data_IF_661337588874
#
_entry.id   IF_661337588874
#
_cell.length_a   1.000
_cell.length_b   1.000
_cell.length_c   1.000
_cell.angle_alpha   90.00
_cell.angle_beta   90.00
_cell.angle_gamma   90.00
#
_symmetry.space_group_name_H-M   'P 1'
#
loop_
_entity.id
_entity.type
_entity.pdbx_description
1 polymer ?
#
# COMPACT_ATOMS: atom_id res chain seq x y z
N UNK A 1 -36.24 -38.34 46.87
CA UNK A 1 -37.42 -37.58 46.83
C UNK A 1 -38.21 -37.61 45.00
N UNK A 2 -38.99 -38.04 44.65
CA UNK A 2 -39.39 -38.45 43.74
C UNK A 2 -39.31 -36.69 42.67
N UNK A 3 -39.16 -36.21 41.45
CA UNK A 3 -39.54 -35.87 40.58
C UNK A 3 -41.13 -35.66 40.30
N UNK A 4 -41.88 -34.76 40.26
CA UNK A 4 -43.28 -34.80 40.34
C UNK A 4 -43.73 -34.25 38.59
N UNK A 5 -44.78 -35.04 38.36
CA UNK A 5 -44.94 -34.92 37.05
C UNK A 5 -45.51 -33.08 36.64
N UNK A 6 -45.64 -32.74 37.81
CA UNK A 6 -45.65 -31.01 37.27
C UNK A 6 -44.40 -30.35 36.90
N UNK A 7 -43.24 -30.36 37.24
CA UNK A 7 -41.62 -30.42 37.00
C UNK A 7 -41.25 -30.66 35.76
N UNK A 8 -41.66 -32.34 35.68
CA UNK A 8 -41.63 -32.97 34.06
C UNK A 8 -42.18 -32.37 32.65
N UNK A 9 -43.81 -31.67 33.07
CA UNK A 9 -44.14 -30.96 32.29
C UNK A 9 -43.55 -29.49 31.78
N UNK A 10 -43.19 -29.05 33.11
CA UNK A 10 -42.59 -28.06 32.94
C UNK A 10 -41.31 -28.28 32.22
N UNK A 11 -40.29 -28.94 32.29
CA UNK A 11 -39.29 -29.05 31.48
C UNK A 11 -39.21 -29.45 30.42
N UNK A 12 -40.60 -30.39 29.91
CA UNK A 12 -41.40 -30.58 28.36
C UNK A 12 -41.12 -29.81 27.82
N UNK A 13 -42.04 -28.64 28.08
CA UNK A 13 -42.23 -27.55 27.59
C UNK A 13 -41.13 -26.57 26.95
N UNK A 14 -40.06 -26.49 28.28
CA UNK A 14 -38.76 -25.75 27.77
C UNK A 14 -38.04 -26.59 26.77
N UNK A 15 -38.05 -28.10 26.97
CA UNK A 15 -37.36 -28.26 25.79
C UNK A 15 -37.53 -28.68 24.25
N UNK A 16 -38.81 -29.42 24.38
CA UNK A 16 -39.60 -28.84 23.12
C UNK A 16 -39.78 -27.62 22.48
N UNK A 17 -39.01 -26.52 22.95
CA UNK A 17 -39.03 -25.35 22.00
C UNK A 17 -37.65 -25.14 21.58
N UNK A 18 -36.51 -25.92 21.63
CA UNK A 18 -35.41 -25.88 21.51
C UNK A 18 -35.41 -26.36 19.71
N UNK A 19 -34.74 -25.38 19.03
CA UNK A 19 -34.23 -25.69 17.80
C UNK A 19 -32.59 -25.78 17.07
N UNK A 20 -32.10 -26.52 17.57
CA UNK A 20 -30.39 -26.60 16.71
C UNK A 20 -30.06 -25.95 15.67
N UNK A 21 -31.16 -26.57 14.73
CA UNK A 21 -31.02 -26.10 13.32
C UNK A 21 -31.39 -24.60 12.80
N UNK A 22 -32.49 -24.45 13.53
CA UNK A 22 -32.38 -22.63 13.54
C UNK A 22 -31.19 -21.91 13.84
N UNK A 23 -30.86 -22.64 15.02
CA UNK A 23 -29.62 -21.38 15.81
C UNK A 23 -28.54 -21.95 14.74
N UNK A 24 -28.37 -22.83 14.78
CA UNK A 24 -27.31 -22.77 13.65
C UNK A 24 -27.05 -21.57 12.41
N UNK A 25 -28.57 -22.10 11.67
CA UNK A 25 -28.63 -21.14 10.26
C UNK A 25 -28.55 -19.52 10.62
N UNK A 26 -29.42 -19.33 11.28
CA UNK A 26 -29.33 -17.72 11.84
C UNK A 26 -27.98 -17.50 12.34
N UNK A 27 -27.46 -18.26 13.11
CA UNK A 27 -26.20 -18.02 13.94
C UNK A 27 -24.92 -17.70 12.68
N UNK A 28 -25.04 -18.64 11.29
CA UNK A 28 -24.54 -17.93 10.52
C UNK A 28 -24.76 -17.40 10.02
N UNK A 29 -25.55 -16.64 9.86
CA UNK A 29 -25.78 -15.06 8.88
C UNK A 29 -25.43 -13.75 10.15
N UNK A 30 -25.41 -14.33 11.15
CA UNK A 30 -25.56 -13.27 12.47
C UNK A 30 -23.55 -13.10 12.39
N UNK A 31 -23.19 -13.99 12.08
CA UNK A 31 -21.33 -13.92 11.30
C UNK A 31 -21.13 -13.23 10.25
N UNK A 32 -21.65 -13.16 9.24
CA UNK A 32 -21.70 -12.40 8.27
C UNK A 32 -22.12 -10.76 8.86
N UNK A 33 -22.64 -10.34 9.37
CA UNK A 33 -23.35 -9.37 9.99
C UNK A 33 -22.13 -8.90 10.43
N UNK A 34 -21.77 -9.33 11.59
CA UNK A 34 -20.49 -9.42 12.77
C UNK A 34 -19.56 -8.74 12.00
N UNK A 35 -19.34 -9.52 10.47
CA UNK A 35 -17.78 -9.24 9.92
C UNK A 35 -17.81 -7.96 9.65
N UNK A 36 -19.02 -7.58 9.02
CA UNK A 36 -19.13 -6.43 8.00
C UNK A 36 -18.98 -5.41 9.00
N UNK A 37 -20.05 -5.13 10.31
CA UNK A 37 -20.06 -4.63 10.92
C UNK A 37 -18.19 -4.26 11.65
N UNK A 38 -17.50 -5.27 12.06
CA UNK A 38 -16.24 -4.86 12.51
C UNK A 38 -15.53 -4.37 11.55
N UNK A 39 -15.33 -4.90 10.16
CA UNK A 39 -14.65 -4.92 9.07
C UNK A 39 -15.14 -2.79 8.99
N UNK A 40 -15.98 -2.40 8.49
CA UNK A 40 -16.41 -0.89 8.91
C UNK A 40 -15.91 -0.23 9.75
N UNK A 41 -16.00 -0.88 11.18
CA UNK A 41 -15.59 0.18 12.20
C UNK A 41 -14.17 0.16 12.06
N UNK A 42 -13.56 -0.95 11.75
CA UNK A 42 -11.75 -0.91 11.43
C UNK A 42 -11.62 -0.36 10.63
N UNK A 43 -11.68 -0.08 9.28
CA UNK A 43 -11.79 1.23 8.34
C UNK A 43 -12.09 3.15 9.11
N UNK A 44 -12.84 2.95 10.05
CA UNK A 44 -12.74 4.27 11.03
C UNK A 44 -12.11 4.13 12.07
N UNK A 45 -11.90 3.00 12.70
CA UNK A 45 -10.94 3.58 14.13
C UNK A 45 -10.49 1.80 14.98
N UNK A 46 -9.12 2.00 13.77
CA UNK A 46 -8.49 0.71 14.00
C UNK A 46 -8.06 0.30 15.13
N UNK A 47 -8.17 1.06 16.11
CA UNK A 47 -7.75 0.75 17.73
C UNK A 47 -8.51 -0.02 18.13
N UNK A 48 -9.98 0.14 17.70
CA UNK A 48 -10.53 -0.28 19.00
C UNK A 48 -11.14 -2.03 18.68
N UNK A 49 -10.56 -2.41 17.21
CA UNK A 49 -10.92 -3.43 16.61
C UNK A 49 -10.71 -4.77 17.26
N UNK A 50 -9.47 -5.15 18.36
CA UNK A 50 -9.42 -5.98 18.96
C UNK A 50 -10.37 -5.96 20.02
N UNK A 51 -10.66 -4.80 20.60
CA UNK A 51 -12.07 -5.40 21.71
C UNK A 51 -13.01 -6.04 20.60
N UNK A 52 -13.59 -5.95 19.57
CA UNK A 52 -14.66 -6.72 19.16
C UNK A 52 -14.57 -7.85 18.95
N UNK A 53 -13.25 -8.65 19.24
CA UNK A 53 -12.88 -9.78 19.29
C UNK A 53 -14.30 -10.27 20.50
N UNK A 54 -14.35 -9.92 22.14
CA UNK A 54 -15.14 -9.76 22.68
C UNK A 54 -16.20 -9.78 22.64
N UNK A 55 -16.57 -8.34 21.83
CA UNK A 55 -18.01 -8.02 21.33
C UNK A 55 -18.97 -9.14 20.75
N UNK A 56 -18.11 -9.33 19.58
CA UNK A 56 -18.68 -10.34 18.18
C UNK A 56 -18.83 -12.03 19.71
N UNK A 57 -17.92 -12.27 20.38
CA UNK A 57 -18.50 -13.35 21.28
C UNK A 57 -19.69 -13.03 21.88
N UNK A 58 -20.10 -12.33 22.35
CA UNK A 58 -21.40 -11.56 22.84
C UNK A 58 -22.75 -11.20 21.71
N UNK A 59 -22.45 -11.32 20.91
CA UNK A 59 -23.48 -11.16 19.95
C UNK A 59 -23.86 -12.36 19.26
N UNK A 60 -22.76 -13.34 18.59
CA UNK A 60 -22.92 -14.43 18.45
C UNK A 60 -23.75 -15.41 19.13
N UNK A 61 -23.27 -15.97 20.43
CA UNK A 61 -23.24 -16.20 21.68
C UNK A 61 -25.25 -15.93 22.00
N UNK A 62 -25.39 -14.46 22.03
CA UNK A 62 -27.18 -13.83 21.69
C UNK A 62 -27.51 -14.53 20.78
N UNK A 63 -27.28 -14.40 19.69
CA UNK A 63 -27.87 -14.78 18.43
C UNK A 63 -28.49 -16.21 18.31
N UNK A 64 -27.28 -17.15 18.69
CA UNK A 64 -27.40 -18.69 19.30
C UNK A 64 -28.81 -19.05 20.27
N UNK A 65 -28.83 -18.18 21.43
CA UNK A 65 -29.86 -18.13 22.44
C UNK A 65 -31.01 -17.89 21.99
N UNK A 66 -30.96 -16.65 21.05
CA UNK A 66 -32.38 -16.25 20.70
C UNK A 66 -32.93 -16.69 19.48
N UNK A 67 -32.51 -17.74 18.97
CA UNK A 67 -32.63 -18.06 17.28
C UNK A 67 -33.11 -19.95 18.08
N UNK A 68 -31.92 -20.58 18.87
CA UNK A 68 -32.18 -21.80 19.39
C UNK A 68 -33.10 -22.02 20.33
N UNK A 69 -33.01 -21.20 21.38
CA UNK A 69 -33.65 -20.81 22.70
C UNK A 69 -33.04 -22.73 23.23
N UNK A 70 -31.37 -23.03 23.76
CA UNK A 70 -31.18 -24.36 23.86
C UNK A 70 -30.79 -24.03 25.05
N UNK A 71 -31.43 -25.34 25.99
CA UNK A 71 -30.43 -25.46 27.36
C UNK A 71 -29.42 -26.63 27.07
N UNK A 72 -28.83 -27.33 26.18
CA UNK A 72 -28.07 -28.58 25.81
C UNK A 72 -26.53 -27.69 25.49
N UNK A 73 -25.26 -28.75 25.57
CA UNK A 73 -24.24 -28.62 25.05
C UNK A 73 -24.27 -28.04 23.63
N UNK A 74 -24.96 -28.63 22.82
CA UNK A 74 -24.84 -28.34 21.08
C UNK A 74 -25.07 -26.90 21.29
N UNK A 75 -25.49 -26.29 21.82
CA UNK A 75 -25.69 -24.77 21.42
C UNK A 75 -24.27 -24.15 21.85
N UNK A 76 -23.85 -24.70 22.61
CA UNK A 76 -22.32 -23.88 23.17
C UNK A 76 -21.64 -23.96 22.48
N UNK A 77 -21.64 -25.26 21.46
CA UNK A 77 -20.36 -26.05 20.59
C UNK A 77 -20.90 -24.48 19.39
N UNK A 78 -22.05 -24.94 18.73
CA UNK A 78 -22.43 -24.00 17.67
C UNK A 78 -22.08 -22.48 17.72
N UNK A 79 -21.90 -21.86 18.99
CA UNK A 79 -21.89 -20.49 19.40
C UNK A 79 -19.88 -20.54 19.29
N UNK A 80 -19.61 -21.60 19.55
CA UNK A 80 -17.88 -21.06 19.81
C UNK A 80 -17.35 -21.59 18.47
N UNK A 81 -17.76 -22.63 17.51
CA UNK A 81 -17.40 -22.71 15.99
C UNK A 81 -17.41 -21.67 14.95
N UNK A 82 -19.15 -20.86 15.33
CA UNK A 82 -19.48 -19.71 15.06
C UNK A 82 -18.75 -18.45 15.03
N UNK A 83 -18.67 -18.15 16.20
CA UNK A 83 -16.99 -17.39 16.86
C UNK A 83 -15.81 -17.65 16.24
N UNK A 84 -15.66 -18.43 16.38
CA UNK A 84 -13.55 -19.52 15.69
C UNK A 84 -13.91 -18.71 14.30
N UNK A 85 -14.71 -19.26 13.57
CA UNK A 85 -14.89 -19.15 11.82
C UNK A 85 -15.11 -17.28 11.68
N UNK A 86 -15.64 -16.67 12.61
CA UNK A 86 -15.70 -15.36 12.37
C UNK A 86 -14.65 -14.68 12.94
N UNK A 87 -13.59 -15.13 13.92
CA UNK A 87 -12.04 -14.70 14.23
C UNK A 87 -11.17 -15.21 12.72
N UNK A 88 -11.15 -16.08 12.69
CA UNK A 88 -10.58 -16.63 11.20
C UNK A 88 -10.88 -15.62 10.23
N UNK A 89 -11.99 -15.34 9.73
CA UNK A 89 -12.31 -14.62 8.77
C UNK A 89 -11.92 -13.38 9.05
N UNK A 90 -11.72 -12.79 9.84
CA UNK A 90 -11.28 -11.42 10.27
C UNK A 90 -9.91 -11.36 10.24
N UNK A 91 -9.26 -12.70 10.66
CA UNK A 91 -7.47 -12.73 10.53
C UNK A 91 -7.23 -12.98 9.00
N UNK A 92 -8.02 -13.80 7.99
CA UNK A 92 -7.77 -13.43 6.70
C UNK A 92 -7.42 -12.06 6.08
N UNK A 93 -8.94 -10.72 6.82
CA UNK A 93 -9.16 -9.98 6.15
C UNK A 93 -7.93 -8.89 7.15
N UNK A 94 -6.81 -8.79 7.74
CA UNK A 94 -6.18 -8.39 8.39
C UNK A 94 -6.37 -7.61 9.24
N UNK A 95 -7.64 -7.36 9.80
CA UNK A 95 -8.78 -6.47 10.58
C UNK A 95 -8.55 -6.61 12.16
N UNK A 96 -7.78 -7.65 12.64
CA UNK A 96 -7.62 -8.03 13.80
C UNK A 96 -7.11 -7.07 14.34
N UNK A 97 -5.57 -6.71 14.14
CA UNK A 97 -4.90 -5.73 14.45
C UNK A 97 -4.09 -4.46 13.20
N UNK A 98 -4.17 -3.51 14.12
CA UNK A 98 -3.50 -2.37 13.22
C UNK A 98 -2.33 -2.60 12.79
N UNK A 99 -1.98 -2.26 11.26
CA UNK A 99 -0.54 -2.06 11.04
C UNK A 99 0.51 -1.25 12.05
N UNK A 100 1.91 -2.36 12.57
CA UNK A 100 2.54 -1.75 13.59
C UNK A 100 2.11 -2.13 15.13
N UNK A 101 1.07 -2.73 14.90
CA UNK A 101 0.69 -2.40 16.84
C UNK A 101 1.11 -3.97 17.26
N UNK A 102 2.04 -3.47 18.24
CA UNK A 102 2.57 -4.22 19.32
C UNK A 102 1.43 -5.07 20.37
N UNK A 103 0.97 -5.57 20.32
CA UNK A 103 -0.12 -6.77 21.20
C UNK A 103 0.41 -7.58 21.07
N UNK A 104 0.88 -8.43 22.34
CA UNK A 104 1.50 -9.17 23.24
C UNK A 104 0.27 -10.44 22.48
N UNK A 105 1.52 -11.33 21.13
CA UNK A 105 0.43 -12.58 21.52
C UNK A 105 -0.73 -13.14 22.37
N UNK A 106 0.10 -13.19 23.66
CA UNK A 106 -0.98 -13.38 24.73
C UNK A 106 -1.91 -12.75 25.17
N UNK A 107 -1.99 -12.13 25.22
CA UNK A 107 -3.13 -10.95 25.27
C UNK A 107 -4.41 -10.91 23.97
N UNK A 108 -3.58 -11.11 22.89
CA UNK A 108 -4.58 -12.12 21.61
C UNK A 108 -5.24 -12.93 21.68
N UNK A 109 -4.25 -14.39 22.59
CA UNK A 109 -4.86 -15.31 23.02
C UNK A 109 -6.37 -15.56 23.43
N UNK A 110 -5.41 -14.17 25.08
CA UNK A 110 -6.28 -13.84 26.11
C UNK A 110 -7.97 -13.56 25.50
N UNK A 111 -7.87 -12.67 24.72
CA UNK A 111 -9.35 -11.86 24.15
C UNK A 111 -9.76 -13.11 23.07
N UNK A 112 -9.21 -13.78 22.50
CA UNK A 112 -10.05 -15.05 21.65
C UNK A 112 -10.88 -15.99 22.69
N UNK A 113 -9.85 -16.26 23.82
CA UNK A 113 -10.41 -17.24 24.88
C UNK A 113 -11.58 -16.91 25.40
N UNK A 114 -11.39 -15.46 26.20
CA UNK A 114 -12.56 -14.66 25.96
C UNK A 114 -13.67 -14.49 25.53
N UNK A 115 -13.29 -14.40 24.36
CA UNK A 115 -14.72 -13.90 23.52
C UNK A 115 -15.15 -15.39 23.44
N UNK A 116 -14.65 -16.59 22.85
CA UNK A 116 -14.99 -17.91 23.15
C UNK A 116 -15.89 -18.59 23.77
N UNK A 117 -15.46 -18.09 25.56
CA UNK A 117 -16.06 -18.01 26.85
C UNK A 117 -17.39 -17.56 26.43
N UNK A 118 -16.99 -16.14 26.21
CA UNK A 118 -18.73 -15.61 26.39
C UNK A 118 -19.67 -15.74 25.18
N UNK A 119 -19.24 -16.13 24.62
CA UNK A 119 -20.43 -16.97 23.02
C UNK A 119 -20.70 -18.05 23.75
N UNK A 120 -19.82 -18.90 24.38
CA UNK A 120 -20.14 -20.48 24.85
C UNK A 120 -21.43 -19.81 26.38
N UNK A 121 -21.01 -19.07 26.86
CA UNK A 121 -21.82 -18.52 28.44
C UNK A 121 -23.35 -18.51 27.91
N UNK A 122 -23.22 -17.44 27.16
CA UNK A 122 -24.58 -16.49 26.28
C UNK A 122 -25.22 -17.31 25.36
N UNK A 123 -24.55 -18.08 24.82
CA UNK A 123 -25.48 -18.97 23.86
C UNK A 123 -26.85 -20.01 24.87
N UNK A 124 -26.35 -20.41 25.71
CA UNK A 124 -27.15 -21.56 26.90
C UNK A 124 -28.04 -20.80 27.36
N UNK A 125 -29.23 -21.57 28.05
CA UNK A 125 -30.25 -20.85 28.76
C UNK A 125 -29.80 -21.65 29.90
N UNK A 126 -30.32 -20.85 31.23
CA UNK A 126 -30.01 -22.33 32.65
C UNK A 126 -31.53 -22.11 32.67
N UNK A 127 -31.38 -23.71 33.47
CA UNK A 127 -32.77 -24.44 33.56
C UNK A 127 -32.54 -23.86 35.57
N UNK A 128 -33.84 -23.38 35.85
CA UNK A 128 -34.32 -23.18 37.26
C UNK A 128 -33.54 -24.70 38.24
N UNK A 129 -32.91 -23.74 39.22
CA UNK A 129 -32.22 -25.37 40.17
C UNK A 129 -33.45 -26.01 40.67
N UNK A 130 -34.46 -25.37 41.11
CA UNK A 130 -35.42 -26.64 41.05
C UNK A 130 -36.28 -27.83 40.26
N UNK A 131 -35.89 -27.17 38.66
CA UNK A 131 -36.15 -28.53 37.30
C UNK A 131 -34.72 -28.50 37.72
N UNK A 132 -33.67 -28.89 38.01
CA UNK A 132 -32.49 -29.99 37.66
C UNK A 132 -33.03 -31.18 37.49
N UNK A 133 -33.53 -31.60 38.70
CA UNK A 133 -33.38 -33.73 38.44
C UNK A 133 -34.63 -33.60 37.62
N UNK A 134 -35.46 -32.98 37.24
CA UNK A 134 -36.81 -33.25 35.87
C UNK A 134 -35.78 -33.08 34.65
N UNK A 135 -34.78 -31.96 35.05
CA UNK A 135 -33.44 -31.96 33.77
C UNK A 135 -32.99 -32.72 33.16
N UNK A 136 -32.34 -33.63 34.44
CA UNK A 136 -31.14 -34.45 34.32
C UNK A 136 -32.17 -35.72 33.81
N UNK A 137 -33.04 -36.08 34.37
CA UNK A 137 -34.02 -37.21 33.89
C UNK A 137 -34.70 -37.12 32.66
N UNK A 138 -35.01 -36.29 32.17
CA UNK A 138 -35.13 -36.16 30.27
C UNK A 138 -34.42 -35.87 29.48
N UNK A 139 -32.77 -35.50 30.26
CA UNK A 139 -31.57 -35.74 29.21
C UNK A 139 -30.97 -36.64 29.36
N UNK A 140 -31.29 -37.62 30.73
CA UNK A 140 -29.88 -38.71 30.23
C UNK A 140 -30.72 -40.21 30.63
N UNK A 141 -31.22 -39.92 31.63
CA UNK A 141 -32.07 -41.15 31.96
C UNK A 141 -33.83 -41.70 30.63
N UNK A 142 -34.14 -41.27 30.47
CA UNK A 142 -35.49 -41.17 29.58
C UNK A 142 -35.13 -40.04 28.25
N UNK A 143 -34.25 -39.94 27.65
CA UNK A 143 -33.94 -39.14 26.19
C UNK A 143 -35.34 -38.63 26.02
N UNK A 144 -35.67 -36.79 25.68
CA UNK A 144 -36.35 -36.27 25.75
C UNK A 144 -36.63 -36.23 23.87
N UNK A 145 -38.42 -36.66 23.43
CA UNK A 145 -38.60 -36.87 22.03
C UNK A 145 -38.06 -35.82 21.18
N UNK A 146 -37.80 -34.40 21.85
CA UNK A 146 -36.54 -33.31 20.93
C UNK A 146 -35.71 -33.72 20.54
N UNK A 147 -34.80 -34.49 20.95
CA UNK A 147 -33.54 -35.13 20.31
C UNK A 147 -33.90 -35.71 19.45
N UNK A 148 -35.12 -36.18 18.95
CA UNK A 148 -35.01 -37.77 17.87
C UNK A 148 -35.42 -36.77 16.86
N UNK A 149 -35.99 -35.53 17.26
CA UNK A 149 -36.81 -34.43 15.67
C UNK A 149 -35.03 -34.32 14.85
N UNK A 150 -35.47 -34.10 13.78
CA UNK A 150 -34.32 -33.43 12.70
C UNK A 150 -33.80 -32.32 13.32
N UNK A 151 -34.71 -31.50 13.80
CA UNK A 151 -33.99 -29.93 14.43
C UNK A 151 -32.69 -29.64 15.29
N UNK A 152 -32.76 -30.85 16.43
CA UNK A 152 -32.05 -30.94 17.44
C UNK A 152 -30.94 -32.13 17.12
N UNK A 153 -30.99 -32.99 16.20
CA UNK A 153 -30.06 -33.63 16.03
C UNK A 153 -28.48 -32.87 15.71
N UNK A 154 -27.40 -33.34 16.57
CA UNK A 154 -26.20 -32.76 16.29
C UNK A 154 -25.81 -32.73 15.12
N UNK A 155 -25.53 -34.41 14.51
CA UNK A 155 -25.11 -34.38 13.06
C UNK A 155 -25.69 -34.19 12.08
N UNK A 156 -27.06 -33.19 12.67
CA UNK A 156 -27.59 -32.89 11.47
C UNK A 156 -27.49 -31.25 11.43
N UNK A 157 -27.87 -30.50 12.48
CA UNK A 157 -27.10 -29.31 12.39
C UNK A 157 -26.28 -28.57 12.71
N UNK A 158 -25.31 -29.87 13.16
CA UNK A 158 -23.56 -29.09 13.01
C UNK A 158 -22.58 -28.92 11.50
N UNK A 159 -23.27 -30.07 10.50
CA UNK A 159 -22.53 -29.80 8.92
C UNK A 159 -23.57 -29.02 8.39
N UNK A 160 -24.90 -28.97 8.62
CA UNK A 160 -25.45 -27.42 8.19
C UNK A 160 -24.74 -26.33 8.16
N UNK A 161 -25.08 -26.31 9.67
CA UNK A 161 -24.08 -24.71 10.48
C UNK A 161 -23.05 -24.54 9.34
N UNK A 162 -22.30 -25.81 9.65
CA UNK A 162 -20.92 -25.74 8.97
C UNK A 162 -20.53 -25.18 7.49
N UNK A 163 -21.83 -25.65 6.52
CA UNK A 163 -21.52 -25.69 5.78
C UNK A 163 -21.98 -24.33 4.88
N UNK A 164 -22.93 -23.97 5.73
CA UNK A 164 -23.74 -22.63 5.22
C UNK A 164 -22.65 -21.76 5.90
N UNK A 165 -22.09 -21.14 7.23
CA UNK A 165 -21.30 -20.99 7.82
C UNK A 165 -19.88 -20.51 6.66
N UNK A 166 -19.20 -21.76 6.49
CA UNK A 166 -18.20 -21.64 5.30
C UNK A 166 -18.12 -20.67 4.08
N UNK A 167 -19.49 -21.28 3.36
CA UNK A 167 -20.14 -20.65 2.19
C UNK A 167 -19.98 -19.35 2.40
N UNK A 168 -20.94 -18.71 3.44
CA UNK A 168 -21.47 -16.94 3.31
C UNK A 168 -20.11 -16.40 4.33
N UNK A 169 -19.45 -16.94 5.09
CA UNK A 169 -18.38 -16.26 5.12
C UNK A 169 -16.80 -16.51 4.06
N UNK A 170 -17.25 -17.16 3.24
CA UNK A 170 -15.56 -17.41 2.33
C UNK A 170 -16.76 -15.86 1.24
N UNK A 171 -17.87 -15.79 1.00
CA UNK A 171 -18.33 -15.29 -0.07
C UNK A 171 -18.15 -13.38 0.65
N UNK A 172 -18.79 -13.61 1.70
CA UNK A 172 -18.31 -12.36 2.77
C UNK A 172 -16.87 -11.61 2.79
N UNK A 173 -15.75 -12.61 2.78
CA UNK A 173 -14.41 -12.43 2.76
C UNK A 173 -13.93 -11.87 1.43
N UNK A 174 -14.29 -13.04 0.23
CA UNK A 174 -14.06 -12.26 -0.97
C UNK A 174 -14.02 -10.75 -1.56
N UNK A 175 -15.81 -11.00 -0.99
CA UNK A 175 -16.50 -9.53 -1.37
C UNK A 175 -15.34 -8.31 -0.80
N UNK A 176 -15.36 -8.10 0.57
CA UNK A 176 -14.75 -7.08 1.31
C UNK A 176 -13.22 -7.12 0.88
N UNK A 177 -12.64 -8.41 0.46
CA UNK A 177 -11.22 -8.43 0.29
C UNK A 177 -11.05 -7.66 -1.57
N UNK A 178 -12.15 -7.84 -1.94
CA UNK A 178 -12.16 -6.81 -3.44
C UNK A 178 -12.65 -5.59 -3.55
N UNK A 179 -13.60 -5.42 -2.30
CA UNK A 179 -13.78 -3.96 -1.72
C UNK A 179 -12.53 -3.59 -1.22
N UNK A 180 -11.57 -4.21 -0.57
CA UNK A 180 -10.55 -3.13 0.06
C UNK A 180 -9.46 -2.80 -1.39
N UNK A 181 -8.89 -3.66 -2.49
CA UNK A 181 -8.27 -3.15 -3.38
C UNK A 181 -9.03 -2.07 -3.75
N UNK A 182 -10.55 -1.63 -4.38
CA UNK A 182 -10.94 -0.78 -4.93
C UNK A 182 -10.58 0.30 -4.49
N UNK A 183 -10.65 0.55 -3.03
CA UNK A 183 -10.58 1.50 -2.22
C UNK A 183 -9.09 1.84 -2.05
N UNK A 184 -8.28 1.28 -2.32
CA UNK A 184 -6.10 1.17 -2.50
C UNK A 184 -6.47 2.03 -3.64
N UNK A 185 -6.92 1.14 -4.88
CA UNK A 185 -6.70 1.42 -6.13
C UNK A 185 -7.29 3.15 -6.70
N UNK A 186 -8.84 3.40 -6.04
CA UNK A 186 -9.04 5.09 -5.87
C UNK A 186 -8.44 5.79 -5.87
N UNK A 187 -7.85 5.58 -4.35
CA UNK A 187 -6.81 6.31 -3.66
C UNK A 187 -5.24 6.73 -4.31
N UNK A 188 -4.95 5.50 -5.23
CA UNK A 188 -3.95 5.72 -5.67
C UNK A 188 -3.97 6.62 -7.23
N UNK A 189 -5.35 6.79 -7.91
CA UNK A 189 -5.27 7.10 -9.01
C UNK A 189 -5.34 8.59 -8.56
N UNK A 190 -6.14 9.10 -7.20
CA UNK A 190 -6.76 10.37 -6.45
C UNK A 190 -5.03 10.66 -6.52
N UNK A 191 -4.13 9.91 -5.86
CA UNK A 191 -2.73 10.58 -5.53
C UNK A 191 -1.95 10.70 -7.18
N UNK A 192 -2.26 9.89 -8.34
CA UNK A 192 -1.61 10.37 -9.09
C UNK A 192 -1.69 11.70 -10.02
N UNK A 193 -3.71 12.09 -10.14
CA UNK A 193 -4.25 13.04 -10.50
C UNK A 193 -3.93 14.00 -10.19
N UNK A 194 -3.80 14.37 -8.07
CA UNK A 194 -2.89 15.23 -7.60
C UNK A 194 -1.58 15.72 -8.04
N UNK A 195 -1.05 14.90 -8.01
CA UNK A 195 0.41 14.87 -8.64
C UNK A 195 0.35 15.45 -9.68
N UNK A 196 -0.44 15.02 -11.36
CA UNK A 196 -0.11 15.87 -12.61
C UNK A 196 -0.51 17.08 -12.30
N UNK A 197 -1.88 17.60 -11.43
CA UNK A 197 -2.42 19.13 -11.39
C UNK A 197 -1.07 19.76 -10.69
N UNK A 198 -0.59 19.20 -9.54
CA UNK A 198 0.79 19.67 -9.49
C UNK A 198 1.89 20.37 -10.36
N UNK A 199 2.17 19.19 -11.47
CA UNK A 199 3.06 19.38 -11.87
C UNK A 199 2.91 20.29 -13.61
N UNK A 200 1.57 20.32 -13.57
CA UNK A 200 0.96 21.38 -15.04
C UNK A 200 1.07 22.69 -13.65
N UNK A 201 0.39 23.08 -12.61
CA UNK A 201 0.57 24.37 -12.17
C UNK A 201 2.27 24.71 -12.40
N UNK A 202 3.25 23.86 -12.27
CA UNK A 202 4.73 24.35 -12.21
C UNK A 202 5.50 24.11 -13.77
N UNK A 203 5.02 23.54 -14.64
CA UNK A 203 5.65 22.92 -15.99
C UNK A 203 5.47 24.38 -16.56
N UNK A 204 6.49 25.03 -17.27
CA UNK A 204 6.19 25.84 -18.52
C UNK A 204 5.59 25.34 -19.68
N UNK A 205 5.18 26.08 -20.26
CA UNK A 205 4.75 25.72 -21.85
C UNK A 205 6.51 26.04 -22.49
N UNK A 206 6.25 24.97 -23.29
CA UNK A 206 7.61 25.16 -24.50
C UNK A 206 7.60 26.01 -25.49
N UNK A 207 6.63 26.76 -26.04
CA UNK A 207 5.97 27.29 -27.00
C UNK A 207 7.22 28.74 -27.26
N UNK A 208 7.54 28.71 -28.16
CA UNK A 208 8.40 30.03 -28.44
C UNK A 208 8.02 30.92 -27.82
N UNK A 209 6.82 31.64 -27.66
CA UNK A 209 6.21 32.94 -27.09
C UNK A 209 6.24 32.90 -25.41
N UNK A 210 6.60 31.99 -24.51
CA UNK A 210 6.63 31.63 -23.42
C UNK A 210 8.17 31.40 -23.21
N UNK A 211 8.77 30.72 -23.90
CA UNK A 211 10.34 30.93 -23.47
C UNK A 211 11.21 32.13 -24.19
N UNK A 212 10.53 33.04 -24.89
CA UNK A 212 11.29 33.92 -25.11
C UNK A 212 11.27 35.44 -23.24
N UNK A 213 9.84 35.18 -22.91
CA UNK A 213 9.61 35.82 -21.61
C UNK A 213 10.93 34.97 -20.73
N UNK A 214 11.26 34.12 -20.53
CA UNK A 214 12.27 33.46 -19.95
C UNK A 214 13.61 33.48 -19.97
N UNK A 215 14.78 33.65 -19.06
CA UNK A 215 16.31 34.31 -19.12
C UNK A 215 16.61 33.10 -19.64
N UNK A 216 17.56 33.16 -19.92
CA UNK A 216 18.50 32.03 -20.47
C UNK A 216 18.57 30.72 -19.76
N UNK A 217 19.08 31.38 -18.44
CA UNK A 217 19.61 30.34 -17.13
C UNK A 217 18.57 29.77 -16.74
N UNK A 218 16.92 30.83 -16.66
CA UNK A 218 15.79 29.98 -16.10
C UNK A 218 15.02 28.84 -17.53
N UNK A 219 15.17 28.95 -18.37
CA UNK A 219 15.24 28.25 -19.38
C UNK A 219 15.64 27.07 -19.82
N UNK A 220 17.35 26.95 -19.18
CA UNK A 220 18.14 25.95 -18.80
C UNK A 220 17.89 25.07 -18.13
N UNK A 221 17.10 25.54 -16.71
CA UNK A 221 16.87 24.77 -15.35
C UNK A 221 15.60 24.19 -15.53
N UNK A 222 15.00 24.97 -16.62
CA UNK A 222 13.53 23.81 -16.76
C UNK A 222 13.37 22.82 -18.13
N UNK A 223 14.78 22.64 -18.98
CA UNK A 223 15.63 22.05 -20.05
C UNK A 223 15.48 20.42 -19.23
N UNK A 224 16.61 21.05 -17.80
CA UNK A 224 17.12 20.34 -16.85
C UNK A 224 15.96 19.44 -15.77
N UNK A 225 14.58 20.35 -15.39
CA UNK A 225 14.07 19.76 -14.72
C UNK A 225 12.86 18.47 -15.65
N UNK A 226 12.94 19.16 -17.18
CA UNK A 226 12.41 18.08 -17.74
C UNK A 226 13.17 16.87 -17.90
N UNK A 227 14.16 16.61 -18.16
CA UNK A 227 15.27 15.77 -18.33
C UNK A 227 14.77 14.93 -17.28
N UNK A 228 15.50 15.50 -16.01
CA UNK A 228 15.73 14.96 -14.53
C UNK A 228 14.28 14.13 -14.12
N UNK A 229 13.46 15.12 -14.17
CA UNK A 229 12.36 15.74 -12.62
C UNK A 229 12.39 15.97 -12.14
N UNK A 230 13.95 16.98 -11.80
CA UNK A 230 13.55 17.88 -10.48
C UNK A 230 14.14 19.22 -10.77
N UNK A 231 12.92 20.05 -10.67
CA UNK A 231 13.25 21.23 -10.14
C UNK A 231 14.60 21.94 -9.82
N UNK A 232 15.51 22.69 -10.13
CA UNK A 232 16.64 22.92 -9.20
C UNK A 232 16.42 25.10 -9.53
N UNK A 233 17.05 24.98 -7.90
CA UNK A 233 16.72 26.54 -8.11
C UNK A 233 18.01 26.93 -8.10
N UNK A 234 18.14 28.40 -8.28
CA UNK A 234 19.48 29.05 -8.73
C UNK A 234 21.11 28.53 -7.97
N UNK A 235 20.97 28.02 -7.27
CA UNK A 235 22.16 27.22 -6.60
C UNK A 235 22.15 25.93 -6.60
N UNK A 236 21.66 25.42 -7.87
CA UNK A 236 21.32 23.76 -7.95
C UNK A 236 21.22 22.98 -7.17
N UNK A 237 20.17 23.48 -5.93
CA UNK A 237 19.82 22.78 -5.00
C UNK A 237 18.25 22.28 -5.40
N UNK A 238 18.14 20.84 -4.74
CA UNK A 238 16.52 20.76 -5.68
C UNK A 238 15.54 21.36 -4.55
N UNK A 239 14.51 21.69 -5.92
CA UNK A 239 13.54 23.04 -5.36
C UNK A 239 12.21 22.22 -5.10
N UNK A 240 11.94 21.28 -6.12
CA UNK A 240 10.49 20.25 -6.45
C UNK A 240 10.71 19.61 -7.26
N UNK A 241 9.73 18.03 -7.17
CA UNK A 241 9.85 17.10 -8.35
C UNK A 241 9.06 18.34 -9.47
N UNK A 242 9.41 17.47 -10.64
CA UNK A 242 8.93 18.46 -12.40
C UNK A 242 8.64 16.94 -12.98
N UNK A 243 7.52 17.38 -14.08
CA UNK A 243 7.21 16.62 -15.24
C UNK A 243 8.53 16.55 -16.04
N UNK A 244 9.03 14.65 -16.24
CA UNK A 244 10.07 14.42 -16.71
C UNK A 244 9.25 14.33 -18.66
N UNK A 245 9.94 15.00 -19.52
CA UNK A 245 10.06 14.61 -20.71
C UNK A 245 11.18 15.47 -21.22
N UNK A 246 11.82 14.04 -22.07
CA UNK A 246 13.24 14.38 -23.19
C UNK A 246 12.41 14.74 -24.54
N UNK A 247 11.53 14.54 -24.88
CA UNK A 247 11.14 16.10 -25.81
C UNK A 247 10.70 16.89 -25.22
N UNK A 248 10.19 17.65 -24.41
CA UNK A 248 10.44 19.04 -23.96
C UNK A 248 11.58 19.62 -23.77
N UNK A 249 12.35 18.91 -22.66
CA UNK A 249 14.14 19.03 -23.09
C UNK A 249 15.01 19.70 -24.01
N UNK A 250 14.67 18.42 -24.78
CA UNK A 250 15.28 18.94 -26.23
C UNK A 250 14.81 20.07 -26.92
N UNK A 251 13.62 20.22 -26.98
CA UNK A 251 12.56 21.48 -27.29
C UNK A 251 13.06 23.07 -26.93
N UNK A 252 13.35 22.87 -25.69
CA UNK A 252 14.00 23.63 -24.85
C UNK A 252 15.20 24.11 -25.70
N UNK A 253 16.18 22.97 -25.34
CA UNK A 253 17.74 23.58 -25.83
C UNK A 253 17.88 23.67 -27.16
N UNK A 254 17.02 23.58 -28.58
CA UNK A 254 16.42 23.57 -29.83
C UNK A 254 16.49 25.48 -29.89
N UNK A 255 15.36 25.38 -29.38
CA UNK A 255 15.22 27.34 -29.07
C UNK A 255 16.31 27.82 -28.42
N UNK A 256 17.01 27.51 -27.12
CA UNK A 256 18.02 28.37 -27.01
C UNK A 256 19.26 28.41 -27.86
N UNK A 257 19.67 27.17 -28.70
CA UNK A 257 20.68 27.43 -29.54
C UNK A 257 19.78 27.77 -31.29
N UNK A 258 18.79 27.64 -31.48
CA UNK A 258 18.47 28.55 -32.59
C UNK A 258 18.23 30.42 -32.44
N UNK A 259 17.41 30.31 -31.33
CA UNK A 259 17.38 31.80 -31.32
C UNK A 259 18.40 32.84 -30.38
N UNK A 260 19.06 31.92 -29.35
CA UNK A 260 19.77 32.55 -28.37
C UNK A 260 21.37 32.33 -28.89
N UNK A 261 21.66 31.44 -29.48
CA UNK A 261 22.93 30.82 -30.23
C UNK A 261 23.63 30.40 -28.77
N UNK A 262 22.65 30.24 -27.66
CA UNK A 262 23.03 29.92 -26.38
C UNK A 262 24.19 28.24 -26.59
N UNK A 263 25.90 28.91 -26.14
CA UNK A 263 26.82 27.57 -25.97
C UNK A 263 26.63 26.27 -25.25
N UNK A 264 25.95 26.93 -23.80
CA UNK A 264 26.00 25.69 -23.22
C UNK A 264 24.66 25.13 -23.90
N UNK A 265 23.65 25.52 -24.28
CA UNK A 265 22.82 24.75 -24.52
C UNK A 265 22.74 23.71 -25.80
N UNK A 266 23.82 24.20 -26.90
CA UNK A 266 24.33 24.01 -28.02
C UNK A 266 25.43 22.48 -27.16
N UNK A 267 26.18 22.80 -26.59
CA UNK A 267 26.65 21.66 -26.08
C UNK A 267 25.92 20.47 -25.10
N UNK A 268 24.92 20.81 -24.30
CA UNK A 268 23.96 19.79 -23.50
C UNK A 268 23.05 19.28 -24.43
N UNK A 269 22.70 20.09 -25.64
CA UNK A 269 22.09 19.41 -26.86
C UNK A 269 22.72 18.05 -27.58
N UNK A 270 23.95 18.35 -28.13
CA UNK A 270 24.72 17.73 -28.61
C UNK A 270 24.97 16.41 -27.46
N UNK A 271 25.84 16.65 -26.10
CA UNK A 271 25.49 15.36 -25.12
C UNK A 271 24.34 14.20 -25.46
N UNK A 272 23.18 14.81 -25.07
CA UNK A 272 21.89 14.37 -25.41
C UNK A 272 21.34 13.69 -26.75
N UNK A 273 22.12 14.43 -28.19
CA UNK A 273 21.69 13.51 -28.94
C UNK A 273 23.05 12.72 -29.53
N UNK A 274 22.21 11.52 -29.69
CA UNK A 274 23.33 10.07 -30.23
C UNK A 274 23.82 10.34 -31.56
N UNK A 275 24.68 10.01 -32.06
CA UNK A 275 25.63 9.57 -33.57
C UNK A 275 26.26 11.01 -33.73
N UNK A 276 26.75 10.81 -34.90
CA UNK A 276 27.68 12.49 -35.44
C UNK A 276 27.35 13.34 -35.32
N UNK A 277 26.11 13.67 -35.59
CA UNK A 277 25.66 14.77 -35.19
C UNK A 277 25.10 15.73 -33.91
N UNK A 278 26.03 14.64 -32.76
CA UNK A 278 25.83 15.04 -31.46
C UNK A 278 27.64 15.51 -31.46
N UNK A 279 28.36 14.88 -31.93
CA UNK A 279 29.60 15.58 -31.96
C UNK A 279 29.97 16.85 -32.38
N UNK A 280 29.40 16.96 -33.61
CA UNK A 280 29.45 18.43 -34.31
C UNK A 280 28.97 19.49 -33.36
N UNK A 281 27.59 19.27 -32.62
CA UNK A 281 27.41 20.32 -32.09
C UNK A 281 27.98 20.36 -31.02
N UNK A 282 28.49 19.64 -29.75
CA UNK A 282 29.82 19.49 -28.82
C UNK A 282 30.76 20.55 -29.40
N UNK A 283 31.56 20.10 -30.57
CA UNK A 283 32.88 20.71 -31.32
C UNK A 283 32.50 22.13 -31.52
N UNK A 284 31.49 22.07 -32.24
CA UNK A 284 30.50 24.02 -31.71
C UNK A 284 30.31 24.34 -30.83
N UNK A 285 29.78 24.10 -30.01
CA UNK A 285 29.66 24.95 -28.52
C UNK A 285 31.27 25.08 -28.21
N UNK A 286 32.16 23.95 -28.01
CA UNK A 286 33.76 24.13 -28.02
C UNK A 286 34.44 25.54 -28.22
N UNK A 287 34.04 25.45 -30.14
CA UNK A 287 34.74 26.40 -30.58
C UNK A 287 34.02 28.20 -30.34
N UNK A 288 32.69 27.69 -29.97
CA UNK A 288 31.45 29.32 -29.36
C UNK A 288 31.92 29.74 -27.36
N UNK A 289 32.93 28.76 -27.05
CA UNK A 289 33.42 29.37 -26.07
C UNK A 289 32.82 28.36 -24.73
N UNK A 290 32.47 27.56 -24.89
CA UNK A 290 31.84 26.43 -24.04
C UNK A 290 32.71 25.87 -23.08
N UNK A 291 32.53 25.76 -21.75
CA UNK A 291 33.87 25.26 -21.15
C UNK A 291 33.81 23.81 -20.80
N UNK A 292 32.81 23.33 -20.13
CA UNK A 292 32.27 22.08 -20.45
C UNK A 292 32.31 21.55 -21.29
N UNK A 293 32.00 21.96 -22.75
CA UNK A 293 32.12 21.74 -24.35
C UNK A 293 33.72 20.95 -24.78
N UNK A 294 34.39 21.82 -23.89
CA UNK A 294 36.49 22.54 -24.43
C UNK A 294 36.77 21.53 -23.72
N UNK A 295 36.35 21.04 -22.50
CA UNK A 295 36.32 19.74 -21.61
C UNK A 295 36.08 18.22 -22.25
N UNK A 296 35.12 18.28 -22.79
CA UNK A 296 34.49 16.84 -23.13
C UNK A 296 34.93 16.81 -24.72
N UNK A 297 35.25 17.80 -25.40
CA UNK A 297 35.78 17.74 -26.82
C UNK A 297 37.61 16.77 -26.70
N UNK A 298 38.36 17.59 -25.82
CA UNK A 298 39.46 17.06 -24.88
C UNK A 298 39.40 15.39 -24.40
N UNK A 299 38.36 15.26 -23.65
CA UNK A 299 37.95 13.97 -23.09
C UNK A 299 38.21 12.76 -24.21
N UNK A 300 37.16 13.43 -25.48
CA UNK A 300 37.36 11.92 -26.81
C UNK A 300 38.68 11.73 -27.13
N UNK A 301 39.78 12.25 -26.49
CA UNK A 301 40.76 12.08 -27.09
C UNK A 301 41.20 10.15 -26.26
N UNK A 302 41.23 10.93 -25.01
CA UNK A 302 41.03 9.75 -24.14
C UNK A 302 40.02 8.90 -24.74
N UNK A 303 38.95 8.89 -24.54
CA UNK A 303 37.91 7.54 -24.95
C UNK A 303 37.93 6.96 -26.12
N UNK A 304 39.05 7.72 -27.19
CA UNK A 304 39.39 6.83 -28.41
C UNK A 304 41.00 6.16 -28.16
N UNK A 305 41.42 5.88 -27.04
CA UNK A 305 42.54 5.47 -26.33
C UNK A 305 43.43 6.50 -26.83
N UNK A 306 43.43 7.84 -26.81
CA UNK A 306 44.90 8.63 -26.73
C UNK A 306 44.97 9.60 -25.43
N UNK A 307 44.93 9.05 -23.95
CA UNK A 307 45.03 9.83 -22.76
C UNK A 307 45.81 10.37 -22.97
N UNK A 308 47.07 10.49 -23.75
CA UNK A 308 48.39 11.51 -23.57
C UNK A 308 48.10 12.89 -24.29
N UNK A 309 47.35 12.80 -25.35
CA UNK A 309 46.51 14.17 -26.08
C UNK A 309 45.14 14.89 -25.12
N UNK A 310 44.89 14.11 -24.53
CA UNK A 310 43.43 14.58 -23.93
C UNK A 310 44.29 15.35 -22.51
N UNK A 311 44.98 14.82 -21.70
CA UNK A 311 46.02 14.92 -20.55
C UNK A 311 46.84 16.48 -21.16
N UNK A 312 47.38 16.26 -22.04
CA UNK A 312 47.80 17.98 -22.20
C UNK A 312 46.83 18.71 -22.91
N UNK A 313 46.16 18.58 -22.96
CA UNK A 313 44.59 19.62 -24.02
C UNK A 313 44.25 20.06 -22.37
N UNK A 314 43.55 19.03 -21.47
CA UNK A 314 43.18 19.39 -19.67
C UNK A 314 43.92 19.88 -19.39
N UNK A 315 45.40 19.89 -19.29
CA UNK A 315 46.22 20.36 -18.49
C UNK A 315 46.39 22.28 -19.11
N UNK A 316 46.65 22.47 -20.25
CA UNK A 316 46.33 23.55 -21.11
C UNK A 316 45.30 24.14 -21.01
N UNK A 317 44.18 23.72 -20.86
CA UNK A 317 42.88 24.52 -20.23
C UNK A 317 42.56 24.75 -18.91
N UNK A 318 43.07 23.65 -18.24
CA UNK A 318 43.01 24.19 -16.24
C UNK A 318 43.99 25.69 -16.49
N UNK A 319 44.98 25.28 -17.36
CA UNK A 319 46.40 26.21 -16.67
C UNK A 319 46.20 27.80 -17.20
N UNK A 320 44.94 27.90 -18.27
CA UNK A 320 44.91 29.30 -18.97
C UNK A 320 43.31 29.37 -18.73
N UNK A 321 42.37 28.55 -17.87
CA UNK A 321 41.11 29.39 -17.62
C UNK A 321 41.14 29.60 -16.12
N UNK A 322 40.28 30.73 -15.54
CA UNK A 322 40.43 31.63 -14.49
C UNK A 322 38.84 30.50 -13.58
N UNK A 323 38.60 29.85 -14.07
CA UNK A 323 36.91 29.75 -13.11
C UNK A 323 37.39 28.21 -12.42
N UNK A 324 37.51 28.34 -11.14
CA UNK A 324 37.95 27.50 -10.03
C UNK A 324 37.26 26.34 -10.46
N UNK A 325 35.91 26.21 -11.10
CA UNK A 325 34.57 25.37 -10.98
C UNK A 325 35.38 24.16 -12.01
N UNK A 326 35.37 24.71 -13.35
CA UNK A 326 36.37 24.25 -14.39
C UNK A 326 37.99 23.65 -13.96
N UNK A 327 38.95 24.03 -13.48
CA UNK A 327 39.84 23.64 -12.66
C UNK A 327 39.64 22.37 -11.45
N UNK A 328 38.84 22.75 -11.06
CA UNK A 328 38.45 21.28 -9.99
C UNK A 328 37.76 20.02 -10.80
N UNK A 329 37.00 20.32 -11.89
CA UNK A 329 35.83 19.33 -12.52
C UNK A 329 37.20 18.41 -13.67
N UNK A 330 38.18 19.30 -14.06
CA UNK A 330 39.38 18.74 -14.57
C UNK A 330 40.45 17.81 -13.60
N UNK A 331 39.90 18.63 -12.38
CA UNK A 331 40.87 17.86 -11.51
C UNK A 331 40.66 16.21 -11.24
N UNK A 332 39.18 16.05 -10.82
CA UNK A 332 38.33 15.03 -10.76
C UNK A 332 38.31 13.76 -11.89
N UNK A 333 38.37 14.36 -13.19
CA UNK A 333 38.66 13.42 -14.32
C UNK A 333 39.88 12.91 -14.12
N UNK A 334 41.23 13.60 -13.54
CA UNK A 334 42.34 12.92 -13.24
C UNK A 334 42.20 12.04 -12.33
N UNK A 335 41.69 12.54 -10.88
CA UNK A 335 41.69 11.57 -10.02
C UNK A 335 41.30 10.44 -9.81
N UNK A 336 39.46 10.61 -10.67
CA UNK A 336 38.90 9.16 -11.23
C UNK A 336 39.52 8.46 -12.30
N UNK A 337 40.25 9.29 -13.37
CA UNK A 337 40.27 8.86 -14.44
C UNK A 337 39.81 9.01 -15.43
N UNK A 338 40.61 8.62 -17.04
CA UNK A 338 39.66 9.05 -17.91
C UNK A 338 38.64 7.45 -18.55
N UNK A 339 38.69 6.92 -17.89
CA UNK A 339 37.90 5.66 -17.97
C UNK A 339 36.35 5.76 -17.54
N UNK A 340 36.31 6.31 -16.36
CA UNK A 340 35.37 6.18 -15.34
C UNK A 340 34.69 7.88 -16.29
N UNK A 341 35.21 9.07 -16.26
CA UNK A 341 34.90 9.99 -16.86
C UNK A 341 34.48 9.77 -18.37
N UNK A 342 35.05 8.70 -19.12
CA UNK A 342 34.43 8.45 -20.66
C UNK A 342 33.40 7.79 -20.01
N UNK A 343 32.81 6.95 -19.24
CA UNK A 343 31.75 6.33 -18.94
C UNK A 343 30.64 7.17 -18.50
N UNK A 344 30.72 7.86 -17.18
CA UNK A 344 29.65 8.95 -16.84
C UNK A 344 28.98 9.82 -17.90
N UNK A 345 30.01 10.00 -18.43
CA UNK A 345 29.41 11.26 -19.84
C UNK A 345 28.32 10.33 -20.61
N UNK A 346 28.12 9.12 -20.79
CA UNK A 346 27.23 8.45 -21.49
C UNK A 346 26.32 7.71 -20.84
N UNK A 347 26.22 7.76 -19.19
CA UNK A 347 25.35 7.32 -18.29
C UNK A 347 24.28 8.83 -18.19
N UNK A 348 24.73 9.74 -18.11
CA UNK A 348 24.07 10.75 -18.08
C UNK A 348 24.50 12.38 -18.82
N UNK A 349 23.88 11.95 -19.84
CA UNK A 349 23.96 13.06 -20.90
C UNK A 349 23.87 14.62 -20.22
N UNK A 350 23.16 14.51 -19.20
CA UNK A 350 22.70 16.33 -19.10
C UNK A 350 22.65 16.35 -17.45
N UNK A 351 23.93 16.46 -16.90
CA UNK A 351 23.99 16.61 -15.41
C UNK A 351 23.88 18.09 -14.81
N UNK A 352 23.46 18.09 -13.56
CA UNK A 352 22.99 18.79 -13.29
C UNK A 352 23.87 20.51 -12.72
N UNK A 353 24.77 20.39 -12.73
CA UNK A 353 25.95 20.75 -12.78
C UNK A 353 26.66 22.14 -14.47
N UNK A 354 25.95 21.08 -15.36
CA UNK A 354 25.68 22.48 -16.77
C UNK A 354 24.55 23.40 -16.20
N UNK A 355 24.00 23.00 -15.56
CA UNK A 355 22.70 24.21 -15.57
C UNK A 355 22.78 25.22 -14.10
N UNK A 356 23.64 24.71 -13.21
CA UNK A 356 24.59 25.94 -12.02
C UNK A 356 24.84 27.05 -12.39
N UNK A 357 24.57 28.13 -11.57
CA UNK A 357 25.36 29.09 -11.59
C UNK A 357 26.28 29.52 -10.53
N UNK A 358 27.53 29.02 -10.53
CA UNK A 358 28.27 29.41 -9.37
C UNK A 358 28.80 30.61 -9.72
N UNK A 359 28.71 31.44 -8.31
CA UNK A 359 28.96 32.64 -7.96
C UNK A 359 30.75 32.40 -7.56
#
# INVERSE_FOLDING_TARGET
>A
MEVTQKELAEVDKLLSKQNALKAGVLGSLWCVLSLWLWYFTYLQVPDIAATFILISGLVIGGAVRMHGRGYTIVFSLIAFLLHALLIYAAVLLNILLPPGSLVWASVLLGMCAGGAWLAVFTARKKIPFELHRAFFRLTEIEPHSSYKTMKNRWFISLPVMAVLSSGLMLVSTSFLYVFDIAIEAKQAEEFVAQRQESFENIAISVEVNDLDKLTTKVALRHAYAFYSGTLLNKYGYFESYYPSSTYKAKTILKYLVSERQEPRAKFILGMMTIEEDGISLVREASNDGDSYARIYDALRFACNGNNKMATDMLTRYKNTNRDPYIARHIESIFEYGFHDACDESRVDPFQAEFVKTFQ
#
